data_IF_736586576167
#
_entry.id   IF_736586576167
#
_cell.length_a   1.000
_cell.length_b   1.000
_cell.length_c   1.000
_cell.angle_alpha   90.00
_cell.angle_beta   90.00
_cell.angle_gamma   90.00
#
_symmetry.space_group_name_H-M   'P 1'
#
loop_
_entity.id
_entity.type
_entity.pdbx_description
1 polymer ?
#
# COMPACT_ATOMS: atom_id res chain seq x y z
N UNK A 1 11.25 47.70 -9.86
CA UNK A 1 10.94 47.19 -10.97
C UNK A 1 12.22 45.72 -11.34
N UNK A 2 11.42 44.45 -10.88
CA UNK A 2 12.25 43.28 -11.03
C UNK A 2 12.11 43.17 -12.50
N UNK A 3 13.38 42.49 -13.23
CA UNK A 3 13.58 42.60 -14.83
C UNK A 3 13.05 40.74 -14.95
N UNK A 4 12.45 40.75 -16.26
CA UNK A 4 11.56 40.10 -16.46
C UNK A 4 12.60 38.51 -16.20
N UNK A 5 13.48 38.19 -16.43
CA UNK A 5 14.41 36.96 -16.42
C UNK A 5 14.62 36.70 -14.41
N UNK A 6 14.26 37.74 -13.87
CA UNK A 6 14.79 37.66 -12.73
C UNK A 6 13.06 36.68 -12.42
N UNK A 7 12.35 37.11 -12.68
CA UNK A 7 10.72 36.49 -12.68
C UNK A 7 10.49 34.81 -12.66
N UNK A 8 11.55 34.71 -14.07
CA UNK A 8 11.37 33.01 -14.32
C UNK A 8 12.22 32.14 -13.63
N UNK A 9 13.53 32.63 -13.51
CA UNK A 9 14.35 31.88 -12.33
C UNK A 9 13.56 32.09 -11.06
N UNK A 10 13.00 32.56 -10.05
CA UNK A 10 11.64 32.82 -9.26
C UNK A 10 10.85 31.76 -9.47
N UNK A 11 10.65 31.65 -10.50
CA UNK A 11 9.11 30.77 -10.65
C UNK A 11 9.72 29.19 -10.76
N UNK A 12 10.64 29.13 -11.65
CA UNK A 12 11.71 27.47 -11.49
C UNK A 12 11.64 27.37 -10.08
N UNK A 13 12.50 28.09 -9.60
CA UNK A 13 12.76 27.59 -8.05
C UNK A 13 11.48 27.44 -7.11
N UNK A 14 10.61 28.16 -6.72
CA UNK A 14 9.23 27.68 -6.47
C UNK A 14 8.55 26.70 -7.25
N UNK A 15 8.40 26.18 -8.36
CA UNK A 15 8.14 25.05 -8.64
C UNK A 15 9.59 23.70 -8.33
N UNK A 16 10.24 24.35 -8.63
CA UNK A 16 11.53 23.22 -8.11
C UNK A 16 10.95 22.78 -6.35
N UNK A 17 10.78 23.73 -5.86
CA UNK A 17 11.00 23.76 -4.60
C UNK A 17 9.32 22.68 -3.89
N UNK A 18 7.94 23.20 -4.75
CA UNK A 18 7.31 22.61 -4.55
C UNK A 18 7.38 20.89 -4.79
N UNK A 19 7.86 20.48 -5.82
CA UNK A 19 8.22 19.46 -6.38
C UNK A 19 8.81 18.44 -5.31
N UNK A 20 9.49 18.86 -4.42
CA UNK A 20 10.76 18.45 -3.21
C UNK A 20 9.48 18.23 -2.36
N UNK A 21 8.59 18.40 -1.94
CA UNK A 21 7.93 18.05 -0.81
C UNK A 21 7.13 16.80 -0.82
N UNK A 22 6.56 16.33 -2.05
CA UNK A 22 5.94 14.94 -2.54
C UNK A 22 6.33 13.71 -2.60
N UNK A 23 8.55 13.98 -2.11
CA UNK A 23 9.04 12.70 -2.03
C UNK A 23 9.37 11.99 -0.70
N UNK A 24 8.22 11.64 0.23
CA UNK A 24 8.60 10.70 0.92
C UNK A 24 8.76 9.54 0.50
N UNK A 25 9.73 9.02 0.62
CA UNK A 25 10.16 7.51 0.13
C UNK A 25 9.73 7.13 1.83
N UNK A 26 8.48 6.58 1.34
CA UNK A 26 7.79 5.38 2.39
C UNK A 26 8.66 4.28 2.52
N UNK A 27 10.28 4.02 3.28
CA UNK A 27 10.50 2.34 3.60
C UNK A 27 9.56 1.91 4.17
N UNK A 28 9.05 0.75 2.34
CA UNK A 28 8.27 -0.12 3.58
C UNK A 28 8.73 -0.73 4.16
N UNK A 29 8.07 -1.10 5.58
CA UNK A 29 8.83 -1.87 6.52
C UNK A 29 8.29 -3.19 6.25
N UNK A 30 9.28 -3.78 6.88
CA UNK A 30 9.53 -5.25 6.21
C UNK A 30 8.21 -6.30 6.94
N UNK A 31 7.96 -6.69 5.96
CA UNK A 31 6.67 -7.23 6.61
C UNK A 31 7.07 -8.97 7.24
N UNK A 32 6.06 -8.84 8.69
CA UNK A 32 6.30 -10.03 9.21
C UNK A 32 5.59 -11.31 8.38
N UNK A 33 6.24 -12.32 8.30
CA UNK A 33 5.39 -13.53 7.63
C UNK A 33 5.18 -14.24 8.77
N UNK A 34 3.73 -15.50 8.42
CA UNK A 34 3.10 -15.90 9.24
C UNK A 34 2.94 -17.17 8.49
N UNK A 35 3.22 -18.20 8.47
CA UNK A 35 2.96 -19.41 7.28
C UNK A 35 1.83 -20.38 8.20
N UNK A 36 0.57 -20.65 7.67
CA UNK A 36 0.25 -21.43 8.56
C UNK A 36 -0.42 -22.68 7.31
N UNK A 37 0.19 -23.59 7.93
CA UNK A 37 -0.18 -24.79 6.81
C UNK A 37 -1.06 -25.90 7.34
N UNK A 38 -2.15 -27.00 6.79
CA UNK A 38 -2.25 -27.65 7.37
C UNK A 38 -2.37 -28.56 6.41
N UNK A 39 -2.37 -29.87 6.75
CA UNK A 39 -2.17 -31.21 6.28
C UNK A 39 -3.10 -31.86 6.36
N UNK A 40 -3.82 -32.59 4.89
CA UNK A 40 -4.83 -33.84 4.59
C UNK A 40 -6.18 -33.19 4.35
N UNK A 41 -6.26 -31.69 4.54
CA UNK A 41 -7.62 -31.12 4.82
C UNK A 41 -8.40 -30.76 3.38
N UNK A 42 -9.19 -31.07 3.12
CA UNK A 42 -10.46 -30.78 1.98
C UNK A 42 -10.91 -29.65 1.70
N UNK A 43 -10.90 -28.97 0.41
CA UNK A 43 -11.01 -27.80 0.32
C UNK A 43 -12.53 -27.54 0.81
N UNK A 44 -13.37 -27.90 1.81
CA UNK A 44 -14.58 -27.41 2.55
C UNK A 44 -14.66 -26.00 3.50
N UNK A 45 -13.82 -25.28 3.11
CA UNK A 45 -14.11 -23.81 3.78
C UNK A 45 -15.36 -23.32 3.44
N UNK A 46 -16.27 -22.47 4.43
CA UNK A 46 -17.43 -21.33 3.85
C UNK A 46 -17.29 -20.30 3.15
N UNK A 47 -16.09 -19.91 3.38
CA UNK A 47 -15.89 -19.03 2.38
C UNK A 47 -15.25 -19.29 0.79
N UNK A 48 -14.93 -20.70 0.94
CA UNK A 48 -15.24 -21.12 -0.44
C UNK A 48 -16.73 -21.79 -0.84
N UNK A 49 -17.75 -21.56 -0.54
CA UNK A 49 -19.08 -21.30 -1.03
C UNK A 49 -19.66 -23.05 0.12
N UNK A 50 -19.14 -23.43 0.57
CA UNK A 50 -19.87 -24.74 1.54
C UNK A 50 -20.74 -24.18 2.10
N UNK A 51 -22.17 -24.86 2.64
CA UNK A 51 -23.20 -24.33 3.16
C UNK A 51 -23.12 -25.03 4.52
N UNK A 52 -22.73 -26.03 4.96
CA UNK A 52 -22.76 -27.09 5.84
C UNK A 52 -21.65 -26.86 7.12
N UNK A 53 -19.95 -26.72 6.39
CA UNK A 53 -18.78 -26.82 7.31
C UNK A 53 -19.18 -24.74 7.60
N UNK A 54 -18.67 -24.83 8.92
CA UNK A 54 -18.36 -23.57 9.50
C UNK A 54 -16.88 -23.43 9.87
N UNK A 55 -15.99 -22.49 9.03
CA UNK A 55 -14.91 -22.20 9.15
C UNK A 55 -14.98 -20.34 9.83
N UNK A 56 -15.35 -19.88 10.64
CA UNK A 56 -15.34 -18.89 10.87
C UNK A 56 -13.89 -17.78 10.93
N UNK A 57 -13.41 -18.83 11.30
CA UNK A 57 -11.26 -18.15 11.50
C UNK A 57 -10.92 -18.46 10.45
N UNK A 58 -11.06 -18.94 9.35
CA UNK A 58 -10.51 -19.42 8.26
C UNK A 58 -11.49 -18.31 7.05
N UNK A 59 -12.70 -17.96 7.11
CA UNK A 59 -13.73 -16.86 6.66
C UNK A 59 -13.45 -15.95 6.98
N UNK A 60 -12.56 -15.12 8.34
CA UNK A 60 -12.21 -14.11 8.64
C UNK A 60 -10.83 -13.14 8.13
N UNK A 61 -9.94 -14.64 7.55
CA UNK A 61 -8.56 -14.52 6.98
C UNK A 61 -8.72 -14.18 5.49
N UNK A 62 -10.15 -14.70 4.63
CA UNK A 62 -10.22 -14.93 3.47
C UNK A 62 -10.87 -13.83 2.76
#
# INVERSE_FOLDING_TARGET
MMKPKFFRFALALLVGLALSVGTQLQSAEKPNVLWIYLEDVSGWFSCYGDKIIKTPNIDALA
#
